data_IF_864856009414
#
_entry.id   IF_864856009414
#
_cell.length_a   1.000
_cell.length_b   1.000
_cell.length_c   1.000
_cell.angle_alpha   90.00
_cell.angle_beta   90.00
_cell.angle_gamma   90.00
#
_symmetry.space_group_name_H-M   'P 1'
#
loop_
_entity.id
_entity.type
_entity.pdbx_description
1 polymer ?
#
# COMPACT_ATOMS: atom_id res chain seq x y z
N UNK A 1 -8.37 1.94 14.75
CA UNK A 1 -8.80 3.27 15.24
C UNK A 1 -9.45 3.47 16.17
N UNK A 2 -10.61 3.76 16.23
CA UNK A 2 -11.50 3.25 17.89
C UNK A 2 -10.97 2.75 19.04
N UNK A 3 -10.66 1.72 18.56
CA UNK A 3 -10.49 0.51 19.72
C UNK A 3 -9.28 0.96 20.60
N UNK A 4 -8.68 1.50 19.23
CA UNK A 4 -6.60 2.29 19.82
C UNK A 4 -6.83 3.56 20.27
N UNK A 5 -7.68 4.28 19.99
CA UNK A 5 -7.88 5.57 20.66
C UNK A 5 -8.76 5.50 22.51
N UNK A 6 -9.53 4.62 21.95
CA UNK A 6 -10.24 4.54 23.50
C UNK A 6 -9.53 3.38 24.28
N UNK A 7 -8.73 2.65 24.40
CA UNK A 7 -8.49 1.57 24.83
C UNK A 7 -7.67 1.60 26.22
N UNK A 8 -8.25 2.58 27.06
CA UNK A 8 -7.88 3.19 28.20
C UNK A 8 -9.60 3.09 29.06
N UNK A 9 -10.37 3.67 28.35
CA UNK A 9 -11.52 3.80 28.73
C UNK A 9 -12.44 2.31 28.70
N UNK A 10 -12.07 1.81 27.55
CA UNK A 10 -12.37 0.37 27.60
C UNK A 10 -11.93 -1.05 28.49
N UNK A 11 -10.81 -0.47 29.18
CA UNK A 11 -10.64 -1.67 30.12
C UNK A 11 -9.49 -2.71 29.43
N UNK A 12 -9.45 -2.68 28.59
CA UNK A 12 -9.01 -4.36 27.62
C UNK A 12 -10.15 -4.33 26.92
N UNK A 13 -11.26 -3.94 27.16
CA UNK A 13 -12.17 -4.83 26.24
C UNK A 13 -12.17 -4.15 24.98
N UNK A 14 -12.79 -4.55 23.56
CA UNK A 14 -13.35 -4.55 22.42
C UNK A 14 -14.45 -3.42 22.56
N UNK A 15 -14.45 -2.23 22.33
CA UNK A 15 -15.23 -1.04 22.25
C UNK A 15 -16.67 -1.24 20.89
N UNK A 16 -15.64 -1.26 19.90
CA UNK A 16 -16.39 -0.87 18.88
C UNK A 16 -15.60 -2.23 17.75
N UNK A 17 -16.73 -2.34 17.06
CA UNK A 17 -17.00 -3.75 15.84
C UNK A 17 -17.32 -3.53 14.71
N UNK A 18 -16.55 -3.61 13.53
CA UNK A 18 -17.40 -3.37 12.39
C UNK A 18 -18.46 -4.06 11.85
N UNK A 19 -19.87 -3.90 11.71
CA UNK A 19 -20.68 -4.73 11.37
C UNK A 19 -21.06 -4.74 9.31
N UNK A 20 -20.22 -4.16 9.28
CA UNK A 20 -19.90 -3.96 7.39
C UNK A 20 -19.30 -2.47 7.04
N UNK A 21 -19.43 -2.46 5.44
CA UNK A 21 -18.63 -1.36 4.49
C UNK A 21 -19.42 0.07 5.42
N UNK A 22 -19.20 0.90 6.17
CA UNK A 22 -19.86 2.29 6.69
C UNK A 22 -20.30 2.25 8.17
N UNK A 23 -20.32 0.87 8.77
CA UNK A 23 -21.17 0.01 9.64
C UNK A 23 -20.12 0.03 10.85
N UNK A 24 -20.10 0.63 11.81
CA UNK A 24 -19.68 0.25 13.12
C UNK A 24 -20.77 -0.15 14.27
N UNK A 25 -20.43 -0.65 15.31
CA UNK A 25 -21.32 -0.97 16.60
C UNK A 25 -20.65 -0.47 17.53
N UNK A 26 -20.73 0.07 18.33
CA UNK A 26 -19.93 0.65 19.62
C UNK A 26 -20.58 1.06 21.05
N UNK A 27 -19.81 0.03 21.57
CA UNK A 27 -20.68 -0.08 23.16
C UNK A 27 -19.87 1.21 23.86
N UNK A 28 -20.83 1.59 24.41
CA UNK A 28 -20.62 3.08 25.26
C UNK A 28 -19.88 2.49 26.45
N UNK A 29 -19.14 2.81 27.00
CA UNK A 29 -17.87 3.11 28.14
C UNK A 29 -18.85 3.47 29.44
N UNK A 30 -18.67 2.63 30.30
CA UNK A 30 -19.30 3.19 31.53
C UNK A 30 -19.21 4.59 32.24
N UNK A 31 -18.37 5.31 32.29
CA UNK A 31 -18.02 6.54 32.42
C UNK A 31 -18.57 7.39 31.33
N UNK A 32 -18.86 7.08 30.33
CA UNK A 32 -19.98 8.17 29.48
C UNK A 32 -21.43 7.29 29.53
N UNK A 33 -21.89 6.73 30.32
CA UNK A 33 -23.48 5.94 30.42
C UNK A 33 -24.22 7.44 30.92
N UNK A 34 -23.79 8.32 31.60
CA UNK A 34 -24.17 9.56 32.07
C UNK A 34 -24.69 10.82 31.60
N UNK A 35 -23.31 10.52 30.09
CA UNK A 35 -23.37 11.40 29.02
C UNK A 35 -22.91 10.64 27.68
N UNK A 36 -23.63 9.90 27.11
CA UNK A 36 -23.68 9.38 25.94
C UNK A 36 -23.23 10.09 24.71
N UNK A 37 -24.27 11.55 24.63
CA UNK A 37 -23.68 12.71 23.80
C UNK A 37 -22.54 13.12 23.49
N UNK A 38 -21.86 13.38 24.71
CA UNK A 38 -20.12 13.53 24.60
C UNK A 38 -19.29 12.27 23.77
N UNK A 39 -19.68 11.38 24.49
CA UNK A 39 -19.03 9.99 23.62
C UNK A 39 -19.07 9.76 22.56
N UNK A 40 -20.54 9.94 21.84
CA UNK A 40 -20.74 10.13 20.51
C UNK A 40 -19.71 11.29 19.68
N UNK A 41 -19.64 12.40 20.38
CA UNK A 41 -18.80 13.61 20.05
C UNK A 41 -17.79 13.45 19.74
N UNK A 42 -16.83 12.45 21.23
CA UNK A 42 -15.25 11.99 20.59
C UNK A 42 -15.06 11.07 19.69
N UNK A 43 -16.00 10.07 19.85
CA UNK A 43 -16.03 8.85 18.62
C UNK A 43 -16.22 9.68 17.65
N UNK A 44 -16.84 10.96 16.87
CA UNK A 44 -16.52 11.30 15.61
C UNK A 44 -15.46 12.19 15.45
N UNK A 45 -14.61 13.34 16.46
CA UNK A 45 -13.49 13.52 16.55
C UNK A 45 -12.40 12.10 16.17
N UNK A 46 -12.56 11.48 16.71
CA UNK A 46 -11.31 10.35 16.01
C UNK A 46 -11.19 10.36 14.46
N UNK A 47 -9.65 11.38 14.15
CA UNK A 47 -9.36 11.00 12.82
C UNK A 47 -9.53 9.20 12.58
N UNK A 48 -8.96 9.28 11.04
CA UNK A 48 -8.95 8.26 10.42
C UNK A 48 -7.31 8.56 9.66
N UNK A 49 -6.58 8.24 10.06
CA UNK A 49 -5.10 8.49 9.90
C UNK A 49 -4.43 8.34 7.97
N UNK A 50 -5.98 7.56 7.67
CA UNK A 50 -4.85 6.50 6.54
C UNK A 50 -6.60 6.57 5.78
N UNK A 51 -7.12 7.40 5.74
CA UNK A 51 -8.13 6.95 4.46
C UNK A 51 -7.48 6.09 3.78
N UNK A 52 -7.79 5.12 3.01
CA UNK A 52 -7.24 4.19 2.13
C UNK A 52 -7.12 4.61 1.35
N UNK A 53 -6.05 5.86 0.46
CA UNK A 53 -5.71 6.05 -0.41
C UNK A 53 -5.51 5.47 -1.67
N UNK A 54 -6.87 5.91 -2.68
CA UNK A 54 -6.68 4.55 -4.00
C UNK A 54 -5.89 4.81 -4.42
N UNK A 55 -5.17 3.51 -4.68
CA UNK A 55 -3.70 3.13 -5.06
C UNK A 55 -3.53 3.40 -6.79
N UNK A 56 -2.73 4.81 -7.11
CA UNK A 56 -2.99 5.51 -8.08
C UNK A 56 -1.79 5.52 -9.27
N UNK A 57 -1.21 5.35 -10.13
CA UNK A 57 -0.20 5.18 -10.84
C UNK A 57 -0.46 6.21 -12.40
N UNK A 58 -0.33 7.26 -12.33
CA UNK A 58 -0.46 8.10 -13.44
C UNK A 58 1.29 8.47 -14.27
N UNK A 59 0.67 8.27 -15.43
CA UNK A 59 2.12 8.37 -16.46
C UNK A 59 2.09 8.89 -17.62
N UNK A 60 2.88 10.10 -17.61
CA UNK A 60 3.07 10.81 -18.88
C UNK A 60 4.68 10.65 -19.37
N UNK A 61 4.23 10.08 -20.51
CA UNK A 61 5.16 9.23 -21.22
C UNK A 61 6.02 10.95 -22.04
N UNK A 62 5.34 11.86 -22.24
CA UNK A 62 6.03 13.02 -23.71
C UNK A 62 6.72 13.84 -22.38
N UNK A 63 6.19 14.07 -21.08
CA UNK A 63 6.97 14.69 -20.35
C UNK A 63 8.41 13.51 -19.34
N UNK A 64 7.94 12.48 -19.42
CA UNK A 64 8.80 11.33 -18.63
C UNK A 64 8.38 11.97 -17.15
N UNK A 65 7.44 11.89 -16.79
CA UNK A 65 6.65 11.75 -15.43
C UNK A 65 5.91 10.77 -15.05
N UNK A 66 6.27 9.90 -13.46
CA UNK A 66 5.38 9.17 -13.05
C UNK A 66 5.28 9.29 -11.84
N UNK A 67 3.74 9.72 -11.76
CA UNK A 67 3.04 9.99 -10.18
C UNK A 67 2.53 8.66 -9.76
N UNK A 68 2.39 8.19 -8.30
CA UNK A 68 2.10 7.00 -7.91
C UNK A 68 1.82 7.46 -6.39
N UNK A 69 0.69 7.18 -6.34
CA UNK A 69 -0.73 7.81 -5.01
C UNK A 69 -0.93 6.40 -4.11
N UNK A 70 -0.71 6.43 -2.68
CA UNK A 70 -1.44 5.24 -2.19
C UNK A 70 -0.33 4.49 -1.88
N UNK A 71 -1.34 3.03 -1.59
CA UNK A 71 -0.06 2.09 -1.30
C UNK A 71 -0.81 1.07 -2.78
N UNK A 72 0.67 1.58 -3.60
CA UNK A 72 0.60 0.64 -4.67
C UNK A 72 1.58 -0.35 -4.66
N UNK A 73 0.77 -1.68 -4.92
CA UNK A 73 1.08 -3.22 -4.29
C UNK A 73 1.14 -4.14 -5.82
N UNK A 74 2.70 -4.43 -6.16
CA UNK A 74 2.97 -5.66 -6.81
C UNK A 74 2.59 -7.20 -6.89
N UNK A 75 2.20 -7.58 -7.48
CA UNK A 75 2.47 -9.28 -7.43
C UNK A 75 3.74 -9.59 -7.57
N UNK A 76 4.24 -10.93 -7.04
CA UNK A 76 5.18 -11.31 -7.44
C UNK A 76 5.92 -11.52 -8.89
N UNK A 77 6.66 -11.03 -9.27
CA UNK A 77 7.09 -10.96 -10.70
C UNK A 77 8.40 -10.97 -11.47
N UNK A 78 9.08 -11.68 -12.21
CA UNK A 78 10.20 -11.17 -12.87
C UNK A 78 10.06 -10.44 -13.97
N UNK A 79 10.93 -9.10 -14.11
CA UNK A 79 10.72 -8.51 -15.17
C UNK A 79 12.30 -8.43 -16.11
N UNK A 80 12.21 -8.57 -17.23
CA UNK A 80 13.53 -8.74 -18.10
C UNK A 80 13.44 -7.52 -18.77
N UNK A 81 14.11 -6.71 -19.19
CA UNK A 81 13.90 -5.57 -20.09
C UNK A 81 15.37 -5.11 -20.50
N UNK A 82 15.88 -5.13 -22.25
CA UNK A 82 16.84 -5.36 -22.49
C UNK A 82 18.12 -5.51 -21.58
N UNK A 83 19.20 -5.09 -20.81
CA UNK A 83 20.11 -5.57 -20.39
C UNK A 83 19.67 -5.80 -18.97
N UNK A 84 18.46 -5.43 -18.37
CA UNK A 84 18.16 -5.70 -17.06
C UNK A 84 17.34 -6.43 -16.48
N UNK A 85 17.20 -7.17 -15.66
CA UNK A 85 16.27 -8.22 -15.09
C UNK A 85 16.20 -8.24 -13.61
N UNK A 86 15.08 -7.99 -13.34
CA UNK A 86 14.53 -7.79 -11.94
C UNK A 86 13.65 -8.54 -11.28
N UNK A 87 13.53 -9.33 -10.21
CA UNK A 87 12.64 -9.96 -9.68
C UNK A 87 12.24 -8.98 -8.30
N UNK A 88 10.42 -9.22 -8.16
CA UNK A 88 9.93 -8.87 -7.26
C UNK A 88 9.06 -10.00 -6.40
N UNK A 89 9.82 -10.51 -5.72
CA UNK A 89 9.30 -11.55 -4.96
C UNK A 89 9.85 -11.63 -4.33
N UNK A 90 9.59 -13.34 -3.41
CA UNK A 90 10.37 -14.10 -2.83
C UNK A 90 11.59 -14.80 -3.83
N UNK A 91 12.88 -14.69 -3.12
CA UNK A 91 14.00 -15.35 -3.82
C UNK A 91 14.01 -16.53 -4.38
N UNK A 92 12.98 -17.73 -3.46
CA UNK A 92 12.62 -18.73 -3.36
C UNK A 92 12.38 -19.57 -4.62
N UNK A 93 11.20 -18.67 -5.48
CA UNK A 93 10.24 -19.23 -6.44
C UNK A 93 10.68 -19.19 -7.81
N UNK A 94 12.23 -18.36 -7.83
CA UNK A 94 12.69 -17.70 -9.15
C UNK A 94 14.06 -18.07 -9.31
N UNK A 95 14.33 -19.08 -9.68
CA UNK A 95 15.83 -19.65 -10.27
C UNK A 95 16.18 -19.11 -11.63
N UNK A 96 16.60 -17.76 -11.36
CA UNK A 96 17.40 -17.17 -12.36
C UNK A 96 18.41 -16.63 -12.33
N UNK A 97 20.15 -16.93 -13.50
CA UNK A 97 20.76 -16.39 -13.21
C UNK A 97 21.22 -14.88 -13.56
N UNK A 98 22.02 -14.06 -13.07
CA UNK A 98 22.92 -12.99 -13.59
C UNK A 98 22.41 -11.67 -13.22
N UNK A 99 22.33 -11.00 -12.18
CA UNK A 99 22.01 -9.61 -12.01
C UNK A 99 21.20 -9.25 -11.28
N UNK A 100 20.65 -9.96 -10.23
CA UNK A 100 19.75 -10.19 -8.96
C UNK A 100 19.76 -8.75 -8.35
N UNK A 101 18.69 -7.59 -8.42
CA UNK A 101 18.28 -6.65 -6.90
C UNK A 101 17.30 -7.27 -6.18
N UNK A 102 17.42 -7.92 -5.36
CA UNK A 102 16.71 -8.50 -3.89
C UNK A 102 15.80 -6.44 -3.83
N UNK A 103 14.36 -6.97 -3.40
CA UNK A 103 13.65 -6.04 -3.23
C UNK A 103 13.61 -6.79 -1.47
N UNK A 104 14.60 -7.50 -1.14
CA UNK A 104 14.13 -7.89 0.46
C UNK A 104 14.18 -6.54 1.45
N UNK A 105 13.13 -6.25 1.83
CA UNK A 105 12.67 -5.60 3.38
C UNK A 105 13.07 -6.41 4.14
N UNK A 106 13.75 -6.10 5.42
CA UNK A 106 14.23 -6.50 6.58
C UNK A 106 13.28 -7.45 6.87
N UNK A 107 13.53 -8.72 7.18
CA UNK A 107 13.49 -9.40 8.35
C UNK A 107 11.51 -9.62 8.43
N UNK A 108 10.87 -10.53 8.05
CA UNK A 108 10.15 -11.50 9.09
C UNK A 108 8.42 -10.44 8.87
N UNK A 109 8.13 -9.75 8.40
CA UNK A 109 6.76 -9.30 8.09
C UNK A 109 6.54 -9.71 6.79
N UNK A 110 5.05 -9.88 6.20
CA UNK A 110 4.93 -10.28 4.83
C UNK A 110 4.65 -8.95 4.00
N UNK A 111 6.30 -8.82 2.95
CA UNK A 111 6.36 -7.78 2.85
C UNK A 111 6.09 -7.66 1.59
N UNK A 112 4.43 -6.80 1.59
CA UNK A 112 3.80 -6.31 0.50
C UNK A 112 4.95 -5.54 -0.31
N UNK A 113 4.80 -6.24 -1.94
CA UNK A 113 6.05 -5.71 -2.24
C UNK A 113 5.19 -4.30 -3.00
N UNK A 114 6.12 -3.52 -3.20
CA UNK A 114 5.56 -1.74 -3.75
C UNK A 114 6.29 -1.51 -4.91
N UNK A 115 5.27 -0.89 -5.38
CA UNK A 115 5.91 -0.36 -6.52
C UNK A 115 7.01 0.92 -6.82
N UNK A 116 7.07 1.27 -5.43
CA UNK A 116 7.71 3.17 -5.04
C UNK A 116 9.01 1.95 -4.31
N UNK A 117 9.35 1.17 -4.15
CA UNK A 117 10.61 0.27 -4.15
C UNK A 117 11.16 -0.36 -5.54
N UNK A 118 10.60 -0.47 -6.03
CA UNK A 118 10.87 -0.66 -7.16
C UNK A 118 11.51 0.22 -8.00
N UNK A 119 10.58 1.26 -8.33
CA UNK A 119 10.90 2.27 -9.05
C UNK A 119 12.35 3.26 -8.18
N UNK A 120 12.51 3.18 -7.19
CA UNK A 120 13.11 3.63 -6.60
C UNK A 120 14.87 2.66 -6.74
N UNK A 121 14.27 1.71 -6.62
CA UNK A 121 15.67 0.68 -7.23
C UNK A 121 16.33 0.97 -9.02
N UNK A 122 14.93 0.93 -9.26
CA UNK A 122 15.63 1.31 -10.78
C UNK A 122 16.29 2.60 -11.26
N UNK A 123 15.68 3.27 -10.68
CA UNK A 123 16.47 4.72 -10.48
C UNK A 123 18.01 5.04 -10.19
N UNK A 124 18.30 3.76 -8.95
CA UNK A 124 19.51 3.80 -8.72
C UNK A 124 20.37 3.22 -9.11
N UNK A 125 20.02 2.61 -10.36
CA UNK A 125 20.54 1.77 -11.32
C UNK A 125 20.80 2.43 -12.74
N UNK A 126 20.23 3.90 -12.94
CA UNK A 126 20.14 5.21 -13.88
C UNK A 126 19.61 4.13 -14.75
N UNK A 127 18.46 3.34 -14.38
CA UNK A 127 17.55 3.00 -15.72
C UNK A 127 16.81 4.36 -16.25
N UNK A 128 17.13 4.75 -17.36
CA UNK A 128 16.32 5.74 -18.51
C UNK A 128 14.69 5.51 -17.57
N UNK A 129 13.68 6.86 -17.50
CA UNK A 129 12.61 6.90 -17.12
C UNK A 129 11.71 6.15 -18.15
N UNK A 130 12.07 6.34 -19.28
CA UNK A 130 11.16 5.68 -20.42
C UNK A 130 11.07 4.24 -20.47
N UNK A 131 12.52 3.98 -19.73
CA UNK A 131 11.99 2.05 -19.66
C UNK A 131 11.44 1.64 -18.26
N UNK A 132 11.70 2.65 -17.43
CA UNK A 132 11.04 2.69 -16.42
C UNK A 132 9.18 2.57 -16.33
N UNK A 133 8.87 3.68 -17.40
CA UNK A 133 7.42 3.69 -17.81
C UNK A 133 7.28 2.47 -18.52
N UNK A 134 7.93 1.79 -19.34
CA UNK A 134 7.35 0.85 -20.22
C UNK A 134 7.73 -0.49 -19.26
N UNK A 135 8.24 -0.38 -18.07
CA UNK A 135 7.99 -1.55 -17.44
C UNK A 135 6.47 -1.54 -16.26
N UNK A 136 6.57 -0.24 -15.76
CA UNK A 136 5.03 -0.02 -15.50
C UNK A 136 3.86 -0.51 -16.40
N UNK A 137 3.98 -0.35 -17.30
CA UNK A 137 2.91 -0.42 -18.31
C UNK A 137 2.81 -1.94 -18.82
N UNK A 138 3.36 -2.45 -18.60
CA UNK A 138 4.17 -4.01 -18.73
C UNK A 138 3.43 -4.60 -17.86
N UNK A 139 3.63 -4.39 -16.69
CA UNK A 139 3.15 -4.44 -14.95
C UNK A 139 1.60 -4.43 -15.06
N UNK A 140 0.44 -3.49 -15.15
CA UNK A 140 -0.50 -2.87 -15.74
C UNK A 140 -0.68 -3.69 -16.47
N UNK A 141 -0.82 -4.53 -17.66
CA UNK A 141 -0.85 -4.92 -18.30
C UNK A 141 -1.27 -6.68 -18.20
N UNK A 142 -0.07 -7.19 -17.44
CA UNK A 142 0.21 -8.24 -17.43
C UNK A 142 -0.58 -8.35 -15.89
N UNK A 143 -1.23 -7.70 -15.00
CA UNK A 143 -2.60 -7.47 -14.14
C UNK A 143 -1.27 -7.34 -12.83
N UNK A 144 -0.51 -7.62 -12.95
CA UNK A 144 0.56 -7.58 -11.64
C UNK A 144 0.75 -6.28 -10.73
N UNK A 145 0.04 -5.29 -10.96
CA UNK A 145 0.18 -3.85 -10.69
C UNK A 145 -1.24 -4.07 -9.84
N UNK A 146 -1.21 -3.38 -8.49
CA UNK A 146 -2.69 -3.19 -7.94
C UNK A 146 -2.94 -1.78 -7.65
N UNK A 147 -3.26 -1.06 -8.72
CA UNK A 147 -3.38 0.05 -8.49
C UNK A 147 -4.45 0.88 -9.99
N UNK A 148 -5.10 1.82 -9.54
CA UNK A 148 -5.67 2.34 -10.87
C UNK A 148 -4.62 3.34 -11.80
N UNK A 149 -4.34 2.88 -13.38
CA UNK A 149 -3.49 3.47 -13.90
C UNK A 149 -4.32 3.99 -15.24
N UNK A 150 -3.10 5.01 -15.16
CA UNK A 150 -3.90 6.48 -15.58
C UNK A 150 -2.72 6.51 -16.77
N UNK A 151 -3.01 6.78 -18.38
CA UNK A 151 -1.46 7.05 -19.36
C UNK A 151 -2.16 8.16 -19.90
N UNK A 152 -1.18 9.39 -20.16
CA UNK A 152 -1.68 11.11 -20.75
C UNK A 152 -0.96 11.35 -21.83
#
# INVERSE_FOLDING_TARGET
>A
VINSEFSFEAGNQQLAIAQGPGRVFIRIPRQYMESPVEFVAAVMEVGIDRPHQQARVVVNPKSQTVVVTGEVEISPVVISHKNLTVGVGNPAEGGLPGGFVPITGEQGQQSTQRLQQLVEALNQLRVPTEDVISIIRELHRSGKLHAEYDEH
#
